data_IF_904113623948
#
_entry.id   IF_904113623948
#
_cell.length_a   1.000
_cell.length_b   1.000
_cell.length_c   1.000
_cell.angle_alpha   90.00
_cell.angle_beta   90.00
_cell.angle_gamma   90.00
#
_symmetry.space_group_name_H-M   'P 1'
#
loop_
_entity.id
_entity.type
_entity.pdbx_description
1 polymer ?
#
# COMPACT_ATOMS: atom_id res chain seq x y z
N UNK A 1 23.02 -20.53 -22.37
CA UNK A 1 22.76 -19.89 -21.34
C UNK A 1 24.06 -19.05 -21.43
N UNK A 2 24.22 -17.80 -21.22
CA UNK A 2 24.98 -17.05 -21.09
C UNK A 2 25.79 -17.00 -19.77
N UNK A 3 26.28 -17.74 -19.62
CA UNK A 3 27.57 -17.59 -18.40
C UNK A 3 29.36 -17.09 -19.08
N UNK A 4 29.77 -16.13 -17.72
CA UNK A 4 31.34 -16.06 -18.22
C UNK A 4 32.12 -16.17 -16.92
N UNK A 5 32.30 -17.12 -16.96
CA UNK A 5 33.85 -17.61 -15.46
C UNK A 5 34.17 -15.50 -14.93
N UNK A 6 34.46 -15.76 -14.14
CA UNK A 6 35.46 -14.86 -13.38
C UNK A 6 36.87 -15.28 -12.76
N UNK A 7 36.36 -16.61 -12.02
CA UNK A 7 37.68 -17.28 -11.63
C UNK A 7 37.20 -18.21 -10.45
N UNK A 8 38.08 -18.96 -10.13
CA UNK A 8 37.90 -19.69 -8.83
C UNK A 8 38.13 -18.83 -7.04
N UNK A 9 37.30 -19.61 -6.96
CA UNK A 9 37.07 -18.88 -5.29
C UNK A 9 38.31 -19.77 -4.51
N UNK A 10 38.26 -19.18 -3.05
CA UNK A 10 39.56 -20.04 -2.40
C UNK A 10 39.59 -21.27 -1.73
N UNK A 11 37.75 -22.11 -1.97
CA UNK A 11 37.59 -23.54 -1.74
C UNK A 11 37.17 -24.02 -3.15
N UNK A 12 37.64 -23.57 -3.85
CA UNK A 12 38.14 -24.40 -4.95
C UNK A 12 36.90 -24.67 -6.21
N UNK A 13 35.93 -23.88 -5.86
CA UNK A 13 34.77 -23.55 -7.22
C UNK A 13 34.74 -22.34 -7.45
N UNK A 14 33.92 -22.89 -9.25
CA UNK A 14 34.11 -21.47 -9.93
C UNK A 14 32.70 -20.53 -9.51
N UNK A 15 33.14 -18.98 -9.67
CA UNK A 15 32.55 -17.91 -9.62
C UNK A 15 32.30 -17.51 -10.43
N UNK A 16 30.85 -17.31 -11.29
CA UNK A 16 30.16 -17.46 -12.55
C UNK A 16 29.11 -15.95 -12.41
N UNK A 17 29.44 -15.34 -13.78
CA UNK A 17 28.21 -14.26 -13.86
C UNK A 17 27.12 -14.95 -15.12
N UNK A 18 26.15 -15.17 -14.91
CA UNK A 18 25.19 -15.23 -15.58
C UNK A 18 23.79 -13.78 -15.76
N UNK A 19 23.37 -14.26 -17.42
CA UNK A 19 22.01 -13.32 -17.17
C UNK A 19 20.46 -14.11 -16.96
N UNK A 20 19.93 -13.97 -15.95
CA UNK A 20 18.49 -14.22 -15.78
C UNK A 20 17.44 -13.23 -16.16
N UNK A 21 16.19 -13.46 -15.80
CA UNK A 21 14.82 -12.91 -15.54
C UNK A 21 14.78 -11.49 -14.72
N UNK A 22 16.08 -10.93 -14.09
CA UNK A 22 16.15 -9.65 -13.84
C UNK A 22 17.01 -9.22 -13.71
N UNK A 23 18.14 -9.45 -14.72
CA UNK A 23 19.15 -9.09 -14.88
C UNK A 23 20.11 -9.96 -15.00
N UNK A 24 21.76 -9.40 -14.79
CA UNK A 24 22.98 -10.05 -14.40
C UNK A 24 23.03 -10.58 -13.21
N UNK A 25 23.46 -11.52 -12.59
CA UNK A 25 23.84 -12.48 -11.01
C UNK A 25 25.06 -13.21 -11.51
N UNK A 26 25.72 -12.94 -10.19
CA UNK A 26 26.52 -14.45 -9.75
C UNK A 26 25.98 -15.33 -9.17
N UNK A 27 27.01 -16.40 -9.59
CA UNK A 27 26.62 -17.69 -8.95
C UNK A 27 28.08 -18.71 -8.91
N UNK A 28 28.12 -18.90 -7.73
CA UNK A 28 28.68 -20.02 -6.67
C UNK A 28 28.80 -20.60 -5.95
N UNK A 29 28.49 -22.45 -6.44
CA UNK A 29 28.05 -23.59 -6.49
C UNK A 29 26.37 -23.18 -6.15
N UNK A 30 25.42 -23.28 -5.45
CA UNK A 30 24.41 -22.81 -4.95
C UNK A 30 23.78 -21.59 -4.71
N UNK A 31 24.71 -20.89 -4.22
CA UNK A 31 24.86 -19.43 -4.12
C UNK A 31 24.10 -18.61 -5.05
N UNK A 32 23.30 -17.48 -5.15
CA UNK A 32 23.45 -16.40 -6.05
C UNK A 32 22.78 -15.13 -5.62
N UNK A 33 23.95 -14.04 -6.24
CA UNK A 33 23.28 -12.49 -5.57
C UNK A 33 23.11 -12.03 -7.06
N UNK A 34 22.42 -10.77 -7.20
CA UNK A 34 21.77 -10.03 -7.86
C UNK A 34 23.62 -8.88 -8.31
N UNK A 35 24.10 -8.61 -9.34
CA UNK A 35 24.42 -8.03 -9.41
C UNK A 35 24.11 -5.96 -10.23
N UNK A 36 24.80 -5.11 -8.81
CA UNK A 36 23.94 -4.20 -9.22
C UNK A 36 23.99 -3.33 -10.74
N UNK A 37 23.38 -2.79 -11.37
CA UNK A 37 23.31 -2.17 -12.95
C UNK A 37 24.47 -1.29 -13.26
N UNK A 38 25.00 -0.46 -11.84
CA UNK A 38 26.50 0.01 -12.04
C UNK A 38 27.52 -0.19 -11.72
N UNK A 39 27.68 -1.45 -11.63
CA UNK A 39 28.92 -2.59 -11.57
C UNK A 39 29.57 -2.58 -13.08
N UNK A 40 31.15 -1.83 -13.10
CA UNK A 40 31.99 -2.13 -13.84
C UNK A 40 32.44 -3.57 -14.50
N UNK A 41 32.16 -4.26 -15.52
CA UNK A 41 32.62 -5.60 -15.78
C UNK A 41 34.16 -5.74 -15.49
N UNK A 42 35.06 -4.75 -14.99
CA UNK A 42 36.47 -4.60 -15.07
C UNK A 42 36.75 -4.80 -13.59
N UNK A 43 35.69 -3.83 -12.72
CA UNK A 43 35.54 -4.21 -11.41
C UNK A 43 35.83 -5.79 -10.56
N UNK A 44 34.97 -6.62 -11.54
CA UNK A 44 34.03 -7.54 -11.04
C UNK A 44 35.21 -8.88 -10.64
N UNK A 45 35.59 -8.46 -9.76
CA UNK A 45 36.78 -9.60 -9.47
C UNK A 45 36.40 -10.79 -8.05
N UNK A 46 36.95 -12.08 -8.10
CA UNK A 46 36.56 -12.69 -7.34
C UNK A 46 36.33 -12.70 -6.19
N UNK A 47 37.65 -11.81 -5.36
CA UNK A 47 36.69 -11.31 -4.36
C UNK A 47 35.84 -10.36 -4.05
N UNK A 48 35.54 -9.42 -5.24
CA UNK A 48 34.09 -8.14 -4.78
C UNK A 48 32.99 -9.31 -5.30
N UNK A 49 33.41 -10.30 -5.85
CA UNK A 49 32.24 -11.22 -6.46
C UNK A 49 31.95 -11.70 -5.15
N UNK A 50 32.60 -12.57 -4.26
CA UNK A 50 32.59 -13.29 -2.84
C UNK A 50 31.71 -12.31 -1.58
N UNK A 51 32.33 -10.68 -1.81
CA UNK A 51 31.35 -10.03 -1.01
C UNK A 51 29.71 -9.29 -1.32
N UNK A 52 29.78 -9.82 -2.55
CA UNK A 52 28.53 -9.32 -2.90
C UNK A 52 27.61 -11.14 -2.62
N UNK A 53 27.82 -12.11 -3.21
CA UNK A 53 27.45 -13.16 -2.51
C UNK A 53 27.19 -13.27 -1.25
N UNK A 54 28.30 -13.06 -0.50
CA UNK A 54 28.43 -12.93 1.03
C UNK A 54 27.17 -11.88 1.50
N UNK A 55 26.97 -10.75 1.15
CA UNK A 55 25.97 -9.83 1.14
C UNK A 55 24.89 -10.00 1.22
N UNK A 56 24.53 -10.66 0.02
CA UNK A 56 23.25 -11.26 -0.10
C UNK A 56 22.76 -12.84 0.62
N UNK A 57 24.01 -13.54 0.86
CA UNK A 57 23.22 -14.35 2.03
C UNK A 57 23.35 -13.99 3.33
N UNK A 58 23.90 -13.12 3.81
CA UNK A 58 23.65 -12.39 4.75
C UNK A 58 22.25 -12.20 5.08
N UNK A 59 21.77 -11.81 4.11
CA UNK A 59 20.42 -10.92 4.02
C UNK A 59 20.40 -9.43 4.67
N UNK A 60 19.14 -9.08 4.92
CA UNK A 60 18.80 -7.73 5.12
C UNK A 60 19.16 -7.82 7.14
N UNK A 61 20.39 -7.74 7.30
CA UNK A 61 21.07 -7.38 8.54
C UNK A 61 20.43 -6.11 9.71
N UNK A 62 19.87 -6.75 11.04
CA UNK A 62 19.13 -6.41 11.80
C UNK A 62 20.00 -4.94 11.63
N UNK A 63 19.56 -3.98 12.62
CA UNK A 63 20.52 -2.90 13.65
C UNK A 63 20.45 -3.02 14.84
N UNK A 64 19.91 -4.18 15.54
CA UNK A 64 19.82 -4.43 16.87
C UNK A 64 18.60 -5.54 17.29
N UNK A 65 18.45 -5.36 18.38
CA UNK A 65 17.75 -6.29 18.87
C UNK A 65 16.90 -5.70 20.04
N UNK A 66 15.69 -5.80 20.03
CA UNK A 66 14.16 -4.41 21.20
C UNK A 66 14.90 -5.15 22.03
N UNK A 67 14.56 -4.04 22.92
CA UNK A 67 15.01 -4.56 24.50
C UNK A 67 14.17 -5.16 25.15
N UNK A 68 12.78 -5.01 24.97
CA UNK A 68 12.03 -5.89 25.66
C UNK A 68 11.50 -6.93 25.56
N UNK A 69 12.11 -6.80 23.99
CA UNK A 69 10.79 -8.56 23.36
C UNK A 69 12.21 -9.42 22.62
N UNK A 70 13.22 -8.69 22.86
CA UNK A 70 14.59 -9.80 22.13
C UNK A 70 14.47 -9.74 20.73
N UNK A 71 13.62 -9.28 20.04
CA UNK A 71 12.66 -9.39 18.44
C UNK A 71 13.93 -8.73 17.71
N UNK A 72 14.51 -9.40 16.68
CA UNK A 72 15.38 -7.97 15.68
C UNK A 72 14.49 -7.08 15.18
N UNK A 73 15.13 -6.30 15.05
CA UNK A 73 14.94 -4.52 14.27
C UNK A 73 15.48 -4.57 12.71
N UNK A 74 14.71 -4.19 12.14
CA UNK A 74 15.42 -3.96 10.72
C UNK A 74 14.67 -2.57 10.26
N UNK A 75 15.57 -1.95 9.64
CA UNK A 75 15.54 -0.93 8.68
C UNK A 75 15.54 -1.21 7.06
N UNK A 76 14.29 -1.17 6.27
CA UNK A 76 13.86 -1.39 5.39
C UNK A 76 12.82 -0.35 4.24
N UNK A 77 13.41 -0.58 3.19
CA UNK A 77 12.90 0.64 1.96
C UNK A 77 11.68 0.03 1.02
N UNK A 78 10.35 0.58 1.26
CA UNK A 78 9.19 -0.18 0.81
C UNK A 78 8.52 0.96 -0.13
N UNK A 79 7.38 0.95 -1.02
CA UNK A 79 6.47 1.37 -1.37
C UNK A 79 5.91 3.00 -1.11
N UNK A 80 6.14 2.92 0.40
CA UNK A 80 5.54 4.30 1.02
C UNK A 80 6.79 4.71 1.59
N UNK A 81 8.08 4.53 1.41
CA UNK A 81 10.01 5.20 1.83
C UNK A 81 9.70 4.18 2.80
N UNK A 82 10.84 4.42 3.57
CA UNK A 82 11.26 3.56 4.22
C UNK A 82 10.68 3.94 5.48
N UNK A 83 11.29 2.49 6.48
CA UNK A 83 10.31 2.09 7.50
C UNK A 83 11.28 0.87 8.67
N UNK A 84 10.69 1.22 9.94
CA UNK A 84 11.53 0.23 10.81
C UNK A 84 10.19 -1.25 11.03
N UNK A 85 10.75 -2.37 10.95
CA UNK A 85 10.15 -3.79 11.34
C UNK A 85 10.84 -4.31 12.57
N UNK A 86 9.88 -4.90 13.37
CA UNK A 86 10.23 -5.55 15.00
C UNK A 86 9.85 -7.21 14.17
N UNK A 87 10.88 -8.06 14.61
CA UNK A 87 10.68 -9.51 14.11
C UNK A 87 10.59 -9.93 12.80
N UNK A 88 10.82 -10.63 12.27
CA UNK A 88 10.80 -10.89 10.96
C UNK A 88 9.64 -11.21 10.19
N UNK A 89 9.43 -11.00 9.03
CA UNK A 89 8.44 -10.88 7.93
C UNK A 89 7.75 -12.79 7.68
N UNK A 90 8.69 -13.61 8.15
CA UNK A 90 8.36 -14.94 8.12
C UNK A 90 7.52 -15.64 9.25
N UNK A 91 7.58 -15.45 10.26
CA UNK A 91 6.37 -15.99 11.32
C UNK A 91 5.08 -15.89 11.44
N UNK A 92 4.67 -16.57 12.35
CA UNK A 92 2.93 -16.45 12.03
C UNK A 92 2.51 -15.36 12.65
N UNK A 93 3.49 -14.50 13.10
CA UNK A 93 3.06 -13.10 13.43
C UNK A 93 3.09 -12.35 12.78
N UNK A 94 1.83 -11.60 12.73
CA UNK A 94 2.88 -10.20 11.23
C UNK A 94 3.52 -9.25 12.25
N UNK A 95 4.43 -8.58 11.64
CA UNK A 95 5.35 -8.04 12.41
C UNK A 95 5.06 -6.29 12.77
N UNK A 96 5.35 -5.85 13.97
CA UNK A 96 5.07 -4.63 14.16
C UNK A 96 5.64 -3.68 13.05
N UNK A 97 5.61 -3.14 12.15
CA UNK A 97 5.94 -1.90 11.10
C UNK A 97 5.69 -0.40 11.55
N UNK A 98 6.68 0.53 11.57
CA UNK A 98 6.59 1.89 11.73
C UNK A 98 6.82 2.82 10.12
N UNK A 99 6.82 3.84 10.23
CA UNK A 99 7.67 3.97 8.68
C UNK A 99 8.52 5.35 9.76
N UNK A 100 9.40 5.48 8.95
CA UNK A 100 10.54 6.69 9.20
C UNK A 100 9.54 7.70 9.28
N UNK A 101 10.41 8.52 9.84
CA UNK A 101 9.64 10.61 9.98
C UNK A 101 10.41 11.04 8.86
N UNK A 102 9.49 12.11 8.21
CA UNK A 102 10.49 12.93 6.89
C UNK A 102 11.64 13.65 7.19
N UNK A 103 12.33 13.12 6.66
CA UNK A 103 13.98 13.67 6.94
C UNK A 103 14.50 12.72 7.37
N UNK A 104 14.45 11.87 8.00
CA UNK A 104 15.29 10.64 8.73
C UNK A 104 15.82 9.57 7.52
N UNK A 105 17.22 9.57 7.71
CA UNK A 105 17.53 8.96 6.42
C UNK A 105 18.02 7.49 7.05
N UNK A 106 17.93 6.27 5.97
CA UNK A 106 17.80 4.61 6.73
C UNK A 106 19.32 4.13 7.05
N UNK A 107 19.95 5.11 6.73
CA UNK A 107 21.63 4.98 7.19
C UNK A 107 22.10 5.69 8.51
N UNK A 108 21.48 6.21 9.05
CA UNK A 108 21.50 7.10 10.21
C UNK A 108 21.22 7.19 11.62
N UNK A 109 19.78 5.97 11.44
CA UNK A 109 19.00 5.48 12.37
C UNK A 109 19.89 4.92 13.31
N UNK A 110 19.87 4.97 14.66
CA UNK A 110 20.33 4.51 15.75
C UNK A 110 19.55 2.99 16.38
N UNK A 111 19.53 2.36 16.94
CA UNK A 111 18.38 1.06 17.66
C UNK A 111 17.72 1.93 18.43
N UNK A 112 18.36 2.73 19.39
CA UNK A 112 17.40 3.59 20.11
C UNK A 112 16.39 4.65 19.65
N UNK A 113 16.78 5.30 18.28
CA UNK A 113 15.29 5.78 17.56
C UNK A 113 14.52 4.94 17.09
N UNK A 114 15.24 3.47 16.39
CA UNK A 114 14.21 2.56 15.90
C UNK A 114 13.22 2.26 16.79
N UNK A 115 13.79 2.19 18.34
CA UNK A 115 12.97 1.56 19.54
C UNK A 115 11.73 2.30 19.66
N UNK A 116 12.11 3.87 19.76
CA UNK A 116 11.11 5.34 20.06
C UNK A 116 10.09 4.63 18.87
N UNK A 117 10.55 4.93 17.52
CA UNK A 117 9.37 4.55 16.69
C UNK A 117 8.80 3.56 16.50
N UNK A 118 9.10 2.78 17.04
CA UNK A 118 8.79 1.30 17.14
C UNK A 118 7.38 1.26 18.28
N UNK A 119 7.20 2.17 19.28
CA UNK A 119 6.93 2.42 20.69
C UNK A 119 4.94 2.54 19.95
N UNK A 120 5.29 3.83 18.82
CA UNK A 120 4.16 4.31 18.00
C UNK A 120 3.24 3.14 17.60
N UNK A 121 1.62 3.31 17.88
CA UNK A 121 0.95 4.77 18.29
C UNK A 121 1.45 4.85 20.14
N UNK A 122 1.93 6.33 20.66
CA UNK A 122 1.64 6.19 21.65
C UNK A 122 1.14 7.08 22.34
N UNK A 123 0.30 6.38 23.67
CA UNK A 123 -0.82 7.14 24.68
C UNK A 123 0.31 8.35 24.97
N UNK A 124 -0.41 9.62 25.57
CA UNK A 124 0.34 10.57 25.94
C UNK A 124 -0.12 10.60 27.29
N UNK A 125 -1.56 10.09 27.54
CA UNK A 125 -2.60 10.39 28.89
C UNK A 125 -3.67 10.83 28.21
N UNK A 126 -5.28 10.89 29.22
CA UNK A 126 -6.02 10.83 28.82
C UNK A 126 -6.41 12.72 29.19
N UNK A 127 -7.57 12.73 28.70
CA UNK A 127 -7.94 14.42 28.23
C UNK A 127 -9.11 14.59 29.23
N UNK A 128 -9.52 15.93 29.79
CA UNK A 128 -10.62 16.43 30.59
C UNK A 128 -11.65 15.63 30.66
N UNK A 129 -11.91 14.83 29.77
CA UNK A 129 -13.39 14.02 29.47
C UNK A 129 -13.31 13.06 29.40
N UNK A 130 -11.55 12.06 29.61
CA UNK A 130 -11.63 10.76 30.06
C UNK A 130 -11.12 10.28 28.83
N UNK A 131 -10.49 10.94 27.42
CA UNK A 131 -10.32 10.30 25.92
C UNK A 131 -9.31 10.32 26.23
N UNK A 132 -8.58 9.28 25.90
CA UNK A 132 -7.20 8.94 25.75
C UNK A 132 -6.47 9.87 24.17
N UNK A 133 -5.93 10.22 24.38
CA UNK A 133 -4.75 10.82 23.40
C UNK A 133 -3.93 10.39 23.03
N UNK A 134 -3.74 9.78 22.06
CA UNK A 134 -2.75 9.33 21.35
C UNK A 134 -1.68 9.76 19.73
N UNK A 135 -0.90 9.60 19.78
CA UNK A 135 0.16 9.87 18.51
C UNK A 135 0.70 8.84 17.63
N UNK A 136 0.16 9.08 16.72
CA UNK A 136 0.30 8.43 15.03
C UNK A 136 0.71 8.71 14.43
N UNK A 137 1.67 8.24 13.37
CA UNK A 137 1.88 8.65 12.13
C UNK A 137 1.41 7.90 10.93
N UNK A 138 1.08 8.68 10.22
CA UNK A 138 0.11 8.82 8.94
C UNK A 138 1.05 9.50 7.85
N UNK A 139 0.12 9.07 6.49
CA UNK A 139 0.41 9.14 5.00
C UNK A 139 0.97 11.01 4.88
N UNK A 140 0.41 11.34 5.63
CA UNK A 140 0.23 13.45 5.75
C UNK A 140 1.70 13.57 6.50
N UNK A 141 1.73 13.12 7.39
CA UNK A 141 2.84 13.12 9.05
C UNK A 141 2.56 12.49 9.73
N UNK A 142 3.25 13.30 11.12
CA UNK A 142 2.56 12.56 12.84
C UNK A 142 1.31 13.26 12.70
N UNK A 143 0.04 12.57 13.51
CA UNK A 143 -0.58 13.48 13.95
C UNK A 143 -1.13 12.72 15.32
N UNK A 144 -2.03 13.71 16.13
CA UNK A 144 -2.66 13.50 17.40
C UNK A 144 -4.03 12.84 17.21
N UNK A 145 -4.27 12.05 17.82
CA UNK A 145 -6.47 11.35 18.13
C UNK A 145 -6.41 11.47 19.23
N UNK A 146 -7.81 12.47 19.80
CA UNK A 146 -8.63 12.24 20.30
C UNK A 146 -9.79 11.89 20.48
N UNK A 147 -10.48 10.26 20.24
CA UNK A 147 -11.78 9.86 19.87
C UNK A 147 -11.52 9.81 18.51
N UNK A 148 -12.70 10.43 17.62
CA UNK A 148 -12.87 11.11 16.64
C UNK A 148 -11.94 12.43 16.12
N UNK A 149 -11.40 12.66 17.22
CA UNK A 149 -10.81 14.22 17.01
C UNK A 149 -9.65 14.01 16.56
N UNK A 150 -9.14 14.56 15.59
CA UNK A 150 -7.37 14.91 14.92
C UNK A 150 -6.72 15.97 14.62
N UNK A 151 -5.47 16.15 15.03
CA UNK A 151 -4.58 16.77 14.58
C UNK A 151 -3.37 16.35 14.06
N UNK A 152 -2.97 17.65 12.44
CA UNK A 152 -1.34 16.89 12.78
C UNK A 152 -0.29 17.49 13.54
N UNK A 153 0.35 17.35 13.67
CA UNK A 153 1.90 18.22 14.53
C UNK A 153 2.34 19.32 13.62
N UNK A 154 2.93 20.21 14.20
CA UNK A 154 3.62 21.19 13.59
C UNK A 154 4.55 20.33 13.03
N UNK A 155 5.94 21.02 12.21
CA UNK A 155 6.85 20.69 11.96
C UNK A 155 8.03 20.99 13.23
N UNK A 156 7.55 22.02 13.89
CA UNK A 156 8.27 21.88 14.84
C UNK A 156 8.33 21.00 16.05
N UNK A 157 7.35 20.15 16.42
CA UNK A 157 6.31 19.24 17.22
C UNK A 157 6.83 17.69 16.88
N UNK A 158 8.12 17.26 17.70
CA UNK A 158 8.54 15.87 16.96
C UNK A 158 7.61 15.32 17.71
N UNK A 159 7.16 13.98 17.16
CA UNK A 159 6.18 12.90 17.66
C UNK A 159 6.71 11.89 18.78
N UNK A 160 7.73 12.00 18.76
CA UNK A 160 8.74 11.06 19.86
C UNK A 160 8.82 11.53 21.30
N UNK A 161 8.93 13.17 21.18
CA UNK A 161 9.03 14.05 22.80
C UNK A 161 7.57 14.73 22.92
N UNK A 162 6.67 15.08 22.00
CA UNK A 162 5.54 16.20 22.35
C UNK A 162 4.91 15.42 23.71
N UNK A 163 4.70 16.34 24.57
CA UNK A 163 3.43 16.42 25.95
C UNK A 163 2.43 15.98 25.54
N UNK A 164 1.49 15.82 26.76
CA UNK A 164 -0.01 16.11 26.50
C UNK A 164 -0.60 17.32 26.63
N UNK A 165 0.06 18.54 27.41
CA UNK A 165 -0.58 20.14 27.31
C UNK A 165 -0.17 20.53 25.70
N UNK A 166 0.60 20.00 25.07
CA UNK A 166 0.96 20.57 23.87
C UNK A 166 0.18 19.90 22.49
N UNK A 167 -0.25 18.39 23.22
CA UNK A 167 -1.28 17.83 22.48
C UNK A 167 -2.61 18.32 22.59
N UNK A 168 -3.23 19.14 23.36
CA UNK A 168 -4.35 19.55 24.22
C UNK A 168 -4.62 20.98 23.73
N UNK A 169 -3.73 21.65 23.37
CA UNK A 169 -3.45 22.94 22.70
C UNK A 169 -3.86 22.62 21.81
N UNK A 170 -2.71 21.99 20.34
CA UNK A 170 -3.10 21.21 19.27
C UNK A 170 -4.51 20.91 18.67
N UNK A 171 -5.33 20.34 19.96
CA UNK A 171 -6.64 20.02 19.76
C UNK A 171 -7.66 20.70 19.98
N UNK A 172 -7.20 22.08 20.72
CA UNK A 172 -8.02 22.83 20.63
C UNK A 172 -8.12 23.75 20.01
N UNK A 173 -7.22 24.60 18.82
CA UNK A 173 -7.08 25.00 17.77
C UNK A 173 -8.08 24.62 16.80
N UNK A 174 -8.82 25.01 16.18
CA UNK A 174 -10.24 24.99 15.76
C UNK A 174 -9.41 23.51 14.18
N UNK A 175 -10.80 23.21 13.55
CA UNK A 175 -9.84 22.11 12.54
C UNK A 175 -10.05 23.18 11.10
N UNK A 176 -8.10 23.30 10.47
CA UNK A 176 -8.01 23.61 9.37
C UNK A 176 -8.77 23.10 8.25
N UNK A 177 -9.55 23.59 8.44
CA UNK A 177 -10.67 22.45 7.29
C UNK A 177 -9.98 22.12 5.69
N UNK A 178 -9.56 21.51 5.21
CA UNK A 178 -9.22 21.21 3.85
C UNK A 178 -10.45 21.14 3.22
N UNK A 179 -11.74 21.45 3.72
CA UNK A 179 -13.01 22.42 3.20
C UNK A 179 -13.48 23.36 3.50
N UNK A 180 -12.54 24.22 3.83
CA UNK A 180 -12.76 25.42 3.87
C UNK A 180 -13.17 26.44 2.54
N UNK A 181 -14.27 26.44 2.10
CA UNK A 181 -14.51 26.75 1.28
C UNK A 181 -14.01 27.80 0.51
N UNK A 182 -13.63 28.04 -0.57
CA UNK A 182 -13.34 29.73 -1.45
C UNK A 182 -13.71 30.68 -0.43
N UNK A 183 -13.18 31.30 0.27
CA UNK A 183 -13.61 32.86 0.44
C UNK A 183 -14.59 33.60 -0.28
N UNK A 184 -15.78 34.04 -0.02
CA UNK A 184 -15.60 35.65 -1.65
C UNK A 184 -15.43 36.30 -1.17
N UNK A 185 -14.63 36.83 -2.55
CA UNK A 185 -13.79 37.85 -2.87
C UNK A 185 -14.75 39.24 -2.56
N UNK A 186 -15.93 38.92 -3.07
CA UNK A 186 -16.86 39.92 -3.19
C UNK A 186 -18.55 39.29 -3.29
N UNK A 187 -19.24 39.92 -2.43
CA UNK A 187 -20.91 39.59 -2.65
C UNK A 187 -21.51 40.76 -3.81
N UNK A 188 -22.09 40.42 -4.81
CA UNK A 188 -21.87 41.63 -5.97
C UNK A 188 -23.65 42.27 -5.86
N UNK A 189 -24.63 41.09 -4.84
CA UNK A 189 -25.92 41.83 -4.73
C UNK A 189 -26.70 40.62 -4.18
N UNK A 190 -27.87 40.94 -4.02
CA UNK A 190 -29.09 40.42 -4.65
C UNK A 190 -29.63 40.19 -6.30
N UNK A 191 -29.99 39.35 -6.92
CA UNK A 191 -30.21 39.69 -8.49
C UNK A 191 -31.94 38.90 -8.07
N UNK A 192 -32.63 40.01 -8.43
CA UNK A 192 -34.19 39.72 -8.99
C UNK A 192 -34.57 38.79 -9.93
N UNK A 193 -33.84 38.66 -10.82
CA UNK A 193 -33.60 37.96 -12.61
C UNK A 193 -33.96 36.44 -11.70
N UNK A 194 -32.53 36.06 -10.54
CA UNK A 194 -32.48 35.07 -10.84
C UNK A 194 -33.37 34.39 -9.08
N UNK A 195 -34.19 35.45 -8.98
CA UNK A 195 -35.30 34.57 -8.12
C UNK A 195 -34.79 35.08 -6.77
N UNK A 196 -34.01 36.40 -6.45
CA UNK A 196 -33.85 37.09 -5.33
C UNK A 196 -32.37 36.25 -4.74
N UNK A 197 -31.99 35.83 -5.53
CA UNK A 197 -30.50 34.69 -4.65
C UNK A 197 -29.29 35.96 -4.76
N UNK A 198 -28.82 35.51 -3.44
CA UNK A 198 -27.14 36.28 -3.36
C UNK A 198 -25.88 35.81 -4.51
N UNK A 199 -25.72 36.99 -5.28
CA UNK A 199 -24.85 36.56 -5.68
C UNK A 199 -23.30 36.65 -5.36
N UNK A 200 -22.18 35.60 -5.23
CA UNK A 200 -21.13 35.68 -4.36
C UNK A 200 -19.77 35.47 -5.59
N UNK A 201 -18.90 36.42 -5.57
CA UNK A 201 -17.65 36.03 -6.88
C UNK A 201 -16.66 34.99 -5.16
N UNK A 202 -16.26 34.05 -5.72
CA UNK A 202 -15.55 33.35 -5.31
C UNK A 202 -14.06 33.02 -5.83
N UNK A 203 -12.65 32.85 -5.18
CA UNK A 203 -11.74 32.29 -5.95
C UNK A 203 -11.34 30.27 -6.00
N UNK A 204 -12.12 30.11 -7.10
CA UNK A 204 -11.99 28.47 -7.11
C UNK A 204 -10.58 28.09 -7.37
N UNK A 205 -10.43 26.57 -7.22
CA UNK A 205 -9.39 25.72 -7.75
C UNK A 205 -9.10 25.62 -9.04
N UNK A 206 -10.13 26.45 -10.14
CA UNK A 206 -9.83 26.82 -11.50
C UNK A 206 -9.73 28.09 -11.97
N UNK A 207 -9.78 28.86 -10.89
CA UNK A 207 -9.50 30.42 -11.33
C UNK A 207 -11.30 30.72 -10.50
N UNK A 208 -11.32 32.10 -10.63
CA UNK A 208 -12.41 32.63 -10.41
C UNK A 208 -14.38 32.79 -11.11
N UNK A 209 -14.94 32.58 -9.65
CA UNK A 209 -16.11 32.37 -10.37
C UNK A 209 -17.22 32.71 -9.21
N UNK A 210 -18.49 33.03 -10.61
CA UNK A 210 -19.72 33.71 -9.72
C UNK A 210 -20.86 32.26 -8.98
N UNK A 211 -21.41 32.48 -8.09
CA UNK A 211 -21.95 31.95 -7.57
C UNK A 211 -23.83 32.26 -6.82
N UNK A 212 -24.59 31.63 -7.64
CA UNK A 212 -25.93 32.38 -6.67
C UNK A 212 -26.46 30.79 -5.67
N UNK A 213 -25.43 30.36 -5.06
CA UNK A 213 -25.52 29.25 -4.00
C UNK A 213 -26.00 28.01 -4.64
N UNK A 214 -26.08 27.40 -6.13
CA UNK A 214 -26.77 26.34 -6.63
C UNK A 214 -25.87 26.09 -7.74
N UNK A 215 -25.66 27.41 -8.53
CA UNK A 215 -24.78 27.12 -10.16
C UNK A 215 -23.60 28.18 -10.02
N UNK A 216 -22.52 27.10 -10.11
CA UNK A 216 -21.29 27.82 -10.21
C UNK A 216 -20.81 28.33 -11.57
N UNK A 217 -20.55 29.61 -12.47
CA UNK A 217 -20.24 29.98 -13.27
C UNK A 217 -18.80 30.87 -13.04
N UNK A 218 -17.91 29.80 -13.87
CA UNK A 218 -16.28 29.78 -14.05
C UNK A 218 -16.63 31.62 -14.86
N UNK A 219 -15.49 32.51 -14.69
CA UNK A 219 -15.19 33.62 -15.17
C UNK A 219 -14.15 33.43 -16.44
N UNK A 220 -14.09 34.22 -17.51
CA UNK A 220 -13.45 34.12 -18.65
C UNK A 220 -12.11 34.55 -18.22
N UNK A 221 -11.11 34.15 -18.58
CA UNK A 221 -9.82 34.59 -18.48
C UNK A 221 -9.06 35.81 -18.51
N UNK A 222 -9.91 36.46 -19.39
CA UNK A 222 -9.59 37.64 -20.24
C UNK A 222 -10.73 38.67 -19.17
N UNK A 223 -11.86 38.36 -18.65
CA UNK A 223 -12.09 39.49 -17.70
C UNK A 223 -11.65 39.94 -16.27
N UNK A 224 -11.34 40.94 -15.50
CA UNK A 224 -11.03 40.85 -14.15
C UNK A 224 -11.99 40.73 -13.42
N UNK A 225 -11.51 39.69 -12.19
CA UNK A 225 -12.17 39.65 -11.12
C UNK A 225 -13.22 41.11 -10.44
N UNK A 226 -12.56 42.30 -10.73
CA UNK A 226 -12.74 43.66 -9.76
C UNK A 226 -13.72 43.79 -10.35
N UNK A 227 -13.61 44.30 -11.88
CA UNK A 227 -14.42 44.79 -12.64
C UNK A 227 -16.27 44.39 -13.16
N UNK A 228 -16.32 43.40 -12.54
CA UNK A 228 -17.79 42.56 -12.62
C UNK A 228 -18.40 43.07 -12.15
N UNK A 229 -19.73 43.68 -12.81
CA UNK A 229 -21.33 44.19 -12.05
C UNK A 229 -22.13 42.95 -11.43
N UNK A 230 -23.41 43.40 -11.09
CA UNK A 230 -24.26 42.62 -11.22
C UNK A 230 -24.77 42.13 -12.73
N UNK A 231 -25.15 42.77 -13.19
CA UNK A 231 -25.91 42.39 -14.60
C UNK A 231 -24.72 41.35 -15.58
N UNK A 232 -23.51 41.44 -15.44
CA UNK A 232 -22.37 40.52 -16.27
C UNK A 232 -22.36 39.00 -15.30
N UNK A 233 -22.67 39.16 -13.93
CA UNK A 233 -22.57 38.09 -13.37
C UNK A 233 -24.49 37.32 -13.37
N UNK A 234 -25.12 38.25 -13.62
CA UNK A 234 -26.82 37.39 -13.78
C UNK A 234 -26.19 36.79 -15.53
N UNK A 235 -25.68 37.49 -16.42
CA UNK A 235 -25.36 36.80 -17.70
C UNK A 235 -24.55 35.18 -17.63
N UNK A 236 -23.57 35.46 -16.87
CA UNK A 236 -22.71 34.31 -16.98
C UNK A 236 -23.33 33.17 -15.83
N UNK A 237 -24.17 33.18 -14.96
CA UNK A 237 -25.44 32.44 -14.36
C UNK A 237 -26.03 32.05 -15.01
N UNK A 238 -26.98 32.66 -16.12
CA UNK A 238 -27.97 32.46 -16.75
C UNK A 238 -27.49 31.40 -18.25
N UNK A 239 -26.16 31.67 -18.62
CA UNK A 239 -25.80 31.42 -19.47
C UNK A 239 -25.07 30.12 -19.42
N UNK A 240 -24.76 30.04 -17.93
CA UNK A 240 -24.48 28.76 -17.23
C UNK A 240 -25.60 27.41 -16.70
N UNK A 241 -26.34 28.04 -16.73
CA UNK A 241 -27.96 27.42 -16.11
C UNK A 241 -28.80 27.14 -17.27
N UNK A 242 -28.21 27.69 -18.70
CA UNK A 242 -28.90 26.90 -20.44
C UNK A 242 -27.98 26.02 -20.84
N UNK A 243 -26.88 25.80 -20.52
CA UNK A 243 -25.71 25.18 -20.89
C UNK A 243 -26.00 23.90 -19.42
N UNK A 244 -26.19 23.91 -18.27
CA UNK A 244 -26.87 23.00 -17.57
C UNK A 244 -28.03 21.87 -18.09
N UNK A 245 -28.91 22.60 -18.23
CA UNK A 245 -29.99 22.66 -19.11
C UNK A 245 -30.16 21.60 -20.23
N UNK A 246 -29.20 22.34 -21.30
CA UNK A 246 -29.01 21.17 -22.49
C UNK A 246 -27.76 20.35 -22.04
N UNK A 247 -27.43 19.94 -20.82
CA UNK A 247 -26.78 18.67 -20.58
C UNK A 247 -24.80 19.16 -21.05
N UNK A 248 -24.36 20.37 -21.60
CA UNK A 248 -23.40 20.82 -21.27
C UNK A 248 -22.44 21.27 -20.35
N UNK A 249 -22.73 20.44 -19.18
CA UNK A 249 -21.94 20.30 -17.87
C UNK A 249 -21.03 19.75 -18.34
N UNK A 250 -20.12 19.81 -17.38
CA UNK A 250 -19.04 18.84 -16.79
C UNK A 250 -19.26 17.20 -16.25
N UNK A 251 -20.14 16.68 -17.06
CA UNK A 251 -21.00 15.58 -16.68
C UNK A 251 -20.13 14.21 -17.36
N UNK A 252 -19.32 13.71 -16.37
CA UNK A 252 -18.15 12.53 -15.98
C UNK A 252 -19.30 12.06 -17.64
N UNK A 253 -18.21 11.63 -18.78
CA UNK A 253 -18.71 10.54 -19.49
C UNK A 253 -18.53 9.32 -18.96
N UNK A 254 -19.68 8.78 -18.65
CA UNK A 254 -19.90 7.40 -18.10
C UNK A 254 -20.25 6.24 -19.31
N UNK A 255 -18.99 6.15 -19.79
CA UNK A 255 -19.40 5.27 -20.82
C UNK A 255 -19.83 4.32 -20.66
N UNK A 256 -21.46 3.92 -21.12
CA UNK A 256 -21.50 2.58 -20.31
C UNK A 256 -21.01 1.32 -20.73
N UNK A 257 -20.21 1.12 -20.46
CA UNK A 257 -18.97 0.03 -20.93
C UNK A 257 -19.84 -1.80 -20.80
N UNK A 258 -20.72 -1.80 -21.75
CA UNK A 258 -21.47 -2.71 -21.72
C UNK A 258 -20.70 -4.38 -20.80
N UNK A 259 -21.28 -4.24 -19.65
CA UNK A 259 -20.73 -5.29 -19.17
C UNK A 259 -21.23 -6.52 -19.22
N UNK A 260 -19.90 -6.98 -20.31
CA UNK A 260 -20.73 -8.60 -20.33
C UNK A 260 -20.48 -9.83 -19.62
N UNK A 261 -21.76 -10.11 -18.87
CA UNK A 261 -22.11 -11.00 -18.10
C UNK A 261 -21.75 -12.02 -18.47
N UNK A 262 -20.48 -12.74 -18.52
CA UNK A 262 -20.03 -13.89 -18.49
C UNK A 262 -20.95 -15.21 -17.47
N UNK A 263 -22.16 -15.55 -18.23
CA UNK A 263 -23.02 -16.33 -17.77
C UNK A 263 -22.38 -17.47 -17.37
N UNK A 264 -22.04 -17.92 -16.37
CA UNK A 264 -21.28 -19.28 -15.79
C UNK A 264 -22.34 -20.15 -15.69
N UNK A 265 -22.95 -20.73 -16.22
CA UNK A 265 -23.38 -22.11 -16.76
C UNK A 265 -23.10 -23.46 -16.00
N UNK A 266 -23.18 -23.82 -15.10
CA UNK A 266 -23.58 -24.62 -14.26
C UNK A 266 -24.72 -25.73 -14.67
N UNK A 267 -24.19 -26.59 -15.20
CA UNK A 267 -24.94 -27.28 -15.70
C UNK A 267 -25.10 -28.56 -14.85
N UNK A 268 -26.07 -28.89 -14.59
CA UNK A 268 -26.21 -30.68 -13.77
C UNK A 268 -26.36 -32.05 -14.97
N UNK A 269 -26.05 -33.28 -14.47
CA UNK A 269 -26.67 -34.17 -15.03
C UNK A 269 -28.10 -34.49 -14.68
N UNK A 270 -28.50 -34.91 -16.16
CA UNK A 270 -29.12 -35.84 -16.63
C UNK A 270 -30.19 -36.76 -17.55
N UNK A 271 -29.18 -37.91 -17.62
CA UNK A 271 -30.23 -38.99 -18.84
C UNK A 271 -30.97 -38.67 -20.17
N UNK A 272 -29.99 -39.51 -20.85
CA UNK A 272 -31.14 -39.89 -22.09
C UNK A 272 -31.52 -39.15 -23.18
N UNK A 273 -31.28 -39.22 -24.71
CA UNK A 273 -31.71 -40.50 -25.56
C UNK A 273 -30.85 -41.03 -26.65
N UNK A 274 -30.41 -41.80 -27.30
CA UNK A 274 -29.76 -42.51 -28.23
C UNK A 274 -30.42 -41.88 -29.76
N UNK A 275 -29.34 -41.96 -30.84
CA UNK A 275 -29.64 -42.12 -32.10
C UNK A 275 -28.32 -41.11 -32.75
N UNK A 276 -27.48 -41.88 -33.57
CA UNK A 276 -27.42 -41.96 -35.20
C UNK A 276 -27.56 -40.84 -36.10
N UNK A 277 -27.00 -41.01 -36.96
CA UNK A 277 -25.75 -41.65 -37.89
C UNK A 277 -25.33 -40.31 -38.73
N UNK A 278 -24.13 -40.14 -38.97
CA UNK A 278 -23.08 -40.68 -40.06
C UNK A 278 -21.77 -39.88 -40.31
N UNK A 279 -20.53 -41.55 -39.98
CA UNK A 279 -19.31 -41.22 -41.40
C UNK A 279 -18.68 -40.12 -41.92
N UNK A 280 -18.06 -39.98 -42.18
CA UNK A 280 -16.57 -41.33 -42.53
C UNK A 280 -15.44 -40.92 -42.75
N UNK A 281 -14.24 -41.57 -42.00
CA UNK A 281 -13.14 -41.77 -41.79
C UNK A 281 -12.19 -40.74 -42.58
N UNK A 282 -10.92 -40.52 -42.41
CA UNK A 282 -9.76 -41.59 -42.35
C UNK A 282 -8.22 -41.42 -41.22
N UNK A 283 -8.02 -42.01 -40.40
CA UNK A 283 -6.76 -43.41 -40.87
C UNK A 283 -5.54 -43.08 -40.90
N UNK A 284 -4.70 -43.80 -40.13
CA UNK A 284 -4.23 -44.60 -39.47
C UNK A 284 -2.73 -44.77 -38.45
N UNK A 285 -2.30 -45.35 -38.12
CA UNK A 285 -2.60 -46.74 -37.09
C UNK A 285 -2.46 -46.14 -35.68
N UNK A 286 -2.08 -47.24 -34.85
CA UNK A 286 -1.62 -49.06 -34.55
C UNK A 286 -2.11 -49.05 -32.99
N UNK A 287 -1.66 -49.93 -31.97
CA UNK A 287 -2.25 -50.05 -31.12
C UNK A 287 -1.23 -51.21 -29.80
N UNK A 288 -1.19 -50.97 -28.65
CA UNK A 288 -1.18 -51.54 -28.11
C UNK A 288 -1.82 -51.21 -26.37
N UNK A 289 -2.87 -51.78 -25.35
CA UNK A 289 -3.30 -53.31 -25.21
C UNK A 289 -2.48 -54.21 -24.24
N UNK A 290 -3.05 -54.32 -23.39
CA UNK A 290 -4.48 -54.42 -22.42
C UNK A 290 -4.40 -54.90 -21.11
N UNK A 291 -5.05 -54.64 -20.23
CA UNK A 291 -6.05 -55.10 -19.49
C UNK A 291 -5.08 -55.00 -17.89
N UNK A 292 -5.86 -54.88 -17.02
CA UNK A 292 -7.04 -55.17 -15.92
C UNK A 292 -6.75 -56.47 -15.19
N UNK A 293 -6.67 -57.50 -14.25
CA UNK A 293 -7.53 -56.49 -13.23
C UNK A 293 -7.41 -56.94 -11.81
N UNK A 294 -7.99 -56.31 -10.33
CA UNK A 294 -8.62 -56.78 -9.27
C UNK A 294 -7.21 -57.00 -8.63
N UNK A 295 -7.68 -56.66 -7.15
CA UNK A 295 -8.39 -57.11 -5.92
C UNK A 295 -8.37 -58.29 -5.10
N UNK A 296 -7.71 -58.66 -3.65
CA UNK A 296 -8.94 -58.14 -2.75
C UNK A 296 -8.71 -58.95 -1.51
N UNK A 297 -8.23 -57.87 -0.34
CA UNK A 297 -8.57 -57.71 1.06
C UNK A 297 -7.75 -59.05 1.65
N UNK A 298 -7.64 -59.21 3.08
CA UNK A 298 -8.22 -58.86 3.96
C UNK A 298 -7.55 -58.83 5.85
N UNK A 299 -7.57 -57.71 6.67
CA UNK A 299 -7.36 -57.59 8.17
C UNK A 299 -5.83 -58.45 8.90
N UNK A 300 -5.69 -58.18 9.94
CA UNK A 300 -6.35 -57.98 10.99
C UNK A 300 -5.81 -57.11 12.02
N UNK A 301 -6.17 -56.20 12.91
CA UNK A 301 -5.60 -55.40 14.10
C UNK A 301 -5.49 -56.57 15.41
N UNK A 302 -4.26 -55.60 16.30
CA UNK A 302 -4.83 -55.65 17.72
C UNK A 302 -4.07 -54.81 18.34
N UNK A 303 -4.92 -54.66 19.66
CA UNK A 303 -3.96 -53.04 20.68
C UNK A 303 -3.99 -54.28 21.80
N UNK A 304 -2.85 -53.79 22.60
CA UNK A 304 -2.97 -53.95 24.05
C UNK A 304 -2.34 -53.04 24.69
N UNK A 305 -2.55 -53.12 26.02
CA UNK A 305 -2.20 -51.59 27.34
C UNK A 305 -1.65 -52.33 28.48
N UNK A 306 -0.62 -51.90 28.76
CA UNK A 306 -0.27 -52.06 29.74
C UNK A 306 0.48 -51.14 30.68
N UNK A 307 0.41 -51.25 32.45
CA UNK A 307 0.95 -50.14 33.31
C UNK A 307 1.34 -50.44 34.65
N UNK A 308 1.91 -49.72 35.54
CA UNK A 308 2.11 -49.77 36.77
C UNK A 308 3.99 -50.61 36.46
N UNK A 309 4.50 -49.97 37.61
CA UNK A 309 4.43 -49.98 38.84
C UNK A 309 5.40 -48.41 39.27
N UNK A 310 4.75 -48.21 40.64
CA UNK A 310 5.31 -47.00 41.49
C UNK A 310 6.96 -47.49 42.36
N UNK A 311 8.11 -46.83 42.91
CA UNK A 311 8.38 -47.05 43.82
C UNK A 311 8.51 -45.71 44.72
N UNK A 312 9.09 -45.74 46.14
CA UNK A 312 8.92 -44.43 46.77
C UNK A 312 10.15 -44.42 47.73
N UNK A 313 11.18 -43.75 48.14
CA UNK A 313 11.86 -43.53 49.20
C UNK A 313 13.09 -42.38 48.72
N UNK A 314 13.07 -41.42 49.46
CA UNK A 314 12.69 -41.39 50.89
C UNK A 314 14.46 -40.96 51.84
N UNK A 315 14.95 -39.93 51.45
CA UNK A 315 15.66 -39.53 52.80
C UNK A 315 15.77 -37.73 52.38
#
# INVERSE_FOLDING_TARGET
VCTIPIGTAPDGEPVVVRVGRYGPYLQHGDDTASLPPDTVPDELTVERALELLEVQRKGEQPLGHHPETGEPIYVKSGRYGPYVQLGDASGDKKPKIVSLLRGMDPKTITLETACKLLELPRTLGHDEQGNPVVVHLGRYGPYIKRGEDTRSLTPDDDPLTIGLERALELLAQPKRSSRRGPEPIRSLGVSERLGGTTIQLMNGRYGPYVTDGEVNASLPRDRNPEEIGLADAEELIEARRARLASGGGRGRKTAARKKKSSKKKTASKKSTKKKANTKKKTSTKKKAATKKTARKKTAAARSTKSKSTTKTTGK
#
